data_IF_634942245559
#
_entry.id   IF_634942245559
#
_cell.length_a   1.000
_cell.length_b   1.000
_cell.length_c   1.000
_cell.angle_alpha   90.00
_cell.angle_beta   90.00
_cell.angle_gamma   90.00
#
_symmetry.space_group_name_H-M   'P 1'
#
loop_
_entity.id
_entity.type
_entity.pdbx_description
1 polymer ?
#
# COMPACT_ATOMS: atom_id res chain seq x y z
N UNK A 1 6.94 -6.23 -3.58
CA UNK A 1 5.72 -5.98 -4.29
C UNK A 1 5.34 -7.21 -5.47
N UNK A 2 6.52 -7.30 -6.35
CA UNK A 2 6.49 -8.38 -7.26
C UNK A 2 5.71 -9.52 -7.26
N UNK A 3 5.85 -9.87 -6.17
CA UNK A 3 5.26 -11.61 -5.67
C UNK A 3 3.82 -11.16 -5.02
N UNK A 4 3.86 -10.15 -4.49
CA UNK A 4 2.46 -9.53 -3.82
C UNK A 4 1.56 -9.15 -4.36
N UNK A 5 2.07 -8.96 -5.67
CA UNK A 5 1.02 -7.94 -7.08
C UNK A 5 -0.02 -9.38 -7.31
N UNK A 6 1.14 -10.48 -7.33
CA UNK A 6 0.40 -11.77 -8.15
C UNK A 6 -0.38 -12.22 -6.99
N UNK A 7 -0.12 -12.36 -5.60
CA UNK A 7 -0.81 -13.13 -4.81
C UNK A 7 -1.90 -11.86 -4.53
N UNK A 8 -2.01 -10.79 -4.61
CA UNK A 8 -3.13 -9.44 -4.09
C UNK A 8 -4.02 -10.34 -5.64
N UNK A 9 -3.84 -10.61 -6.70
CA UNK A 9 -4.42 -10.08 -8.20
C UNK A 9 -5.24 -11.82 -7.75
N UNK A 10 -4.62 -12.95 -7.08
CA UNK A 10 -4.92 -14.11 -6.80
C UNK A 10 -6.41 -13.85 -5.77
N UNK A 11 -5.87 -13.37 -4.69
CA UNK A 11 -6.87 -13.11 -3.62
C UNK A 11 -7.78 -12.67 -4.10
N UNK A 12 -7.71 -11.37 -4.75
CA UNK A 12 -8.86 -10.43 -5.14
C UNK A 12 -10.04 -11.61 -5.59
N UNK A 13 -9.35 -12.48 -6.76
CA UNK A 13 -10.74 -13.54 -7.33
C UNK A 13 -11.74 -13.90 -6.27
N UNK A 14 -11.07 -14.38 -4.55
CA UNK A 14 -12.18 -14.62 -4.03
C UNK A 14 -13.36 -13.54 -3.45
N UNK A 15 -12.99 -12.63 -4.15
CA UNK A 15 -13.81 -11.37 -3.60
C UNK A 15 -14.36 -11.06 -1.94
N UNK A 16 -13.18 -11.22 -1.20
CA UNK A 16 -13.20 -10.68 0.07
C UNK A 16 -13.63 -9.64 0.69
N UNK A 17 -14.28 -9.19 1.74
CA UNK A 17 -14.91 -7.64 2.40
C UNK A 17 -13.84 -6.78 2.57
N UNK A 18 -12.35 -7.82 2.72
CA UNK A 18 -11.24 -6.73 3.08
C UNK A 18 -10.06 -7.54 2.96
N UNK A 19 -9.32 -6.88 2.48
CA UNK A 19 -7.77 -7.23 2.37
C UNK A 19 -7.12 -6.45 2.62
N UNK A 20 -5.78 -7.47 3.40
CA UNK A 20 -4.67 -6.94 4.26
C UNK A 20 -3.39 -7.51 4.29
N UNK A 21 -2.22 -6.70 3.34
CA UNK A 21 -0.78 -7.32 3.46
C UNK A 21 -0.37 -6.15 4.42
N UNK A 22 0.75 -7.16 5.05
CA UNK A 22 1.58 -6.53 5.67
C UNK A 22 3.11 -7.11 5.12
N UNK A 23 4.10 -5.87 4.70
CA UNK A 23 5.36 -5.95 4.26
C UNK A 23 6.29 -5.26 4.72
N UNK A 24 7.46 -5.51 4.81
CA UNK A 24 9.02 -4.87 4.47
C UNK A 24 9.48 -4.24 3.35
N UNK A 25 7.89 -3.43 2.62
CA UNK A 25 8.71 -3.03 1.50
C UNK A 25 9.79 -2.31 1.15
N UNK A 26 9.79 -1.13 2.06
CA UNK A 26 10.54 0.28 1.55
C UNK A 26 11.25 0.48 2.46
N UNK A 27 12.21 1.03 2.17
CA UNK A 27 13.09 2.33 2.74
C UNK A 27 12.84 3.51 3.08
N UNK A 28 12.33 4.06 2.11
CA UNK A 28 10.88 5.34 2.12
C UNK A 28 10.24 5.70 3.40
N UNK A 29 9.85 4.41 3.71
CA UNK A 29 8.79 3.91 4.72
C UNK A 29 9.42 4.10 6.23
N UNK A 30 10.85 3.79 6.11
CA UNK A 30 11.57 3.83 7.48
C UNK A 30 11.98 5.44 7.87
N UNK A 31 12.53 6.10 6.33
CA UNK A 31 12.91 7.53 6.02
C UNK A 31 11.97 8.20 6.96
N UNK A 32 10.45 7.83 6.30
CA UNK A 32 9.44 9.02 7.00
C UNK A 32 9.04 8.69 8.47
N UNK A 33 8.87 7.49 8.56
CA UNK A 33 8.21 7.39 10.02
C UNK A 33 9.00 6.51 11.21
N UNK A 34 10.47 6.06 10.64
CA UNK A 34 11.26 5.50 11.35
C UNK A 34 11.18 4.11 11.90
N UNK A 35 11.33 3.54 12.81
CA UNK A 35 11.16 2.14 13.17
C UNK A 35 10.22 1.43 13.92
N UNK A 36 9.39 2.81 14.84
CA UNK A 36 8.71 2.04 15.60
C UNK A 36 7.09 2.39 15.03
N UNK A 37 7.31 3.24 14.00
CA UNK A 37 5.69 3.45 13.66
C UNK A 37 5.59 2.78 11.77
N UNK A 38 4.48 1.76 11.92
CA UNK A 38 4.30 1.34 10.63
C UNK A 38 3.51 1.83 9.42
N UNK A 39 4.09 2.35 8.36
CA UNK A 39 2.92 3.33 7.62
C UNK A 39 1.57 1.90 6.89
N UNK A 40 0.72 2.64 6.73
CA UNK A 40 -0.27 2.00 6.64
C UNK A 40 -0.69 2.82 5.63
N UNK A 41 -1.72 2.36 4.39
CA UNK A 41 -2.30 2.95 3.09
C UNK A 41 -3.21 2.05 3.00
N UNK A 42 -4.45 2.84 2.55
CA UNK A 42 -5.69 2.07 1.81
C UNK A 42 -6.49 2.84 1.41
N UNK A 43 -7.36 1.68 0.11
CA UNK A 43 -8.81 2.65 -0.72
C UNK A 43 -9.51 3.03 0.41
N UNK A 44 -9.81 2.39 1.18
CA UNK A 44 -11.04 2.22 2.08
C UNK A 44 -10.62 3.15 3.44
N UNK A 45 -11.25 4.01 3.81
CA UNK A 45 -11.00 4.89 4.81
C UNK A 45 -11.54 3.93 5.86
N UNK A 46 -13.04 3.57 5.95
CA UNK A 46 -13.25 2.72 7.43
C UNK A 46 -12.21 1.57 7.75
N UNK A 47 -11.66 0.85 7.06
CA UNK A 47 -10.35 -0.21 7.19
C UNK A 47 -9.68 0.37 7.67
N UNK A 48 -8.72 1.37 6.99
CA UNK A 48 -7.86 2.10 7.82
C UNK A 48 -8.18 2.46 9.34
N UNK A 49 -9.13 2.88 9.73
CA UNK A 49 -9.59 3.75 10.65
C UNK A 49 -9.48 2.94 11.81
N UNK A 50 -10.37 1.66 11.16
CA UNK A 50 -9.95 0.28 11.96
C UNK A 50 -9.40 -0.51 12.07
N UNK A 51 -8.31 -0.02 11.69
CA UNK A 51 -6.81 -0.86 11.59
C UNK A 51 -6.00 0.20 13.06
N UNK A 52 -5.87 1.30 12.33
CA UNK A 52 -5.88 2.12 13.94
C UNK A 52 -6.07 2.06 14.92
N UNK A 53 -7.05 1.70 15.00
CA UNK A 53 -8.07 1.96 16.57
C UNK A 53 -7.22 0.50 16.79
N UNK A 54 -7.36 -0.64 16.01
CA UNK A 54 -7.00 -1.88 16.92
C UNK A 54 -5.63 -1.62 17.32
N UNK A 55 -4.53 -0.83 16.07
CA UNK A 55 -3.42 -0.69 16.98
C UNK A 55 -3.05 0.08 17.66
N UNK A 56 -3.70 1.02 18.24
CA UNK A 56 -3.90 2.12 19.42
C UNK A 56 -4.17 0.52 20.68
N UNK A 57 -5.23 -0.22 20.70
CA UNK A 57 -5.98 -0.77 21.49
C UNK A 57 -4.41 -1.58 22.21
N UNK A 58 -3.65 -2.23 21.18
CA UNK A 58 -2.98 -3.80 21.32
C UNK A 58 -1.51 -3.04 21.47
N UNK A 59 -1.27 -1.90 21.60
CA UNK A 59 0.20 -0.75 21.72
C UNK A 59 0.58 -0.65 20.66
N UNK A 60 0.85 -1.00 19.51
CA UNK A 60 1.52 -1.15 18.54
C UNK A 60 1.07 0.48 17.49
N UNK A 61 1.76 1.03 16.59
CA UNK A 61 1.70 2.06 16.18
C UNK A 61 1.43 2.33 14.96
N UNK A 62 0.31 2.62 13.99
CA UNK A 62 0.44 3.01 12.64
C UNK A 62 0.04 4.36 12.53
N UNK A 63 0.48 4.75 11.13
CA UNK A 63 0.59 6.08 10.93
C UNK A 63 -0.09 6.18 9.31
N UNK A 64 -1.42 6.54 8.63
CA UNK A 64 -1.80 6.21 7.70
C UNK A 64 -0.99 7.38 6.83
N UNK A 65 -0.09 6.80 5.58
CA UNK A 65 -0.02 8.05 4.27
C UNK A 65 -1.11 7.60 3.03
N UNK A 66 -0.66 8.82 2.13
CA UNK A 66 -1.80 9.03 1.30
C UNK A 66 -1.18 8.02 0.02
N UNK A 67 -2.70 7.94 -0.74
CA UNK A 67 -3.04 7.32 -1.81
C UNK A 67 -2.55 8.47 -2.43
N UNK A 68 -1.87 9.33 -2.86
CA UNK A 68 -1.78 10.31 -3.97
C UNK A 68 -1.68 10.14 -4.97
N UNK A 69 -3.17 9.98 -5.94
CA UNK A 69 -3.02 9.22 -7.74
C UNK A 69 -2.24 9.70 -8.42
N UNK A 70 -1.80 11.40 -8.56
CA UNK A 70 -1.03 11.86 -9.23
C UNK A 70 0.30 11.56 -8.96
N UNK A 71 1.05 10.22 -8.14
CA UNK A 71 2.12 9.93 -8.02
C UNK A 71 2.18 8.27 -9.38
N UNK A 72 1.05 8.23 -9.51
CA UNK A 72 0.87 6.93 -10.76
C UNK A 72 1.72 7.30 -11.59
N UNK A 73 2.00 9.07 -12.50
CA UNK A 73 2.46 9.35 -13.47
C UNK A 73 4.20 8.96 -13.08
N UNK A 74 4.74 8.87 -11.84
CA UNK A 74 6.04 8.39 -11.42
C UNK A 74 6.29 7.01 -12.32
N UNK A 75 5.44 6.32 -12.19
CA UNK A 75 5.22 4.55 -12.48
C UNK A 75 4.68 4.38 -13.97
N UNK A 76 4.63 5.64 -15.08
CA UNK A 76 4.33 5.00 -16.34
C UNK A 76 5.35 4.38 -16.70
N UNK A 77 5.06 3.40 -17.84
CA UNK A 77 6.26 2.99 -18.21
C UNK A 77 5.77 2.92 -20.06
N UNK A 78 6.79 3.16 -21.11
CA UNK A 78 6.42 3.31 -22.42
C UNK A 78 6.34 2.03 -23.03
N UNK A 79 6.67 0.78 -22.24
CA UNK A 79 6.77 -0.33 -23.16
C UNK A 79 5.63 -1.52 -22.35
N UNK A 80 5.04 -1.23 -21.39
CA UNK A 80 4.51 -1.36 -20.36
C UNK A 80 3.46 -1.22 -20.02
N UNK A 81 2.30 -1.84 -19.15
CA UNK A 81 1.25 -1.03 -18.57
C UNK A 81 2.14 -0.06 -17.50
N UNK A 82 2.85 -0.51 -16.72
CA UNK A 82 3.67 0.51 -15.71
C UNK A 82 4.85 0.00 -15.13
N UNK A 83 5.74 0.55 -14.55
CA UNK A 83 7.30 0.56 -13.82
C UNK A 83 7.23 0.00 -12.71
N UNK A 84 7.79 -1.13 -12.12
CA UNK A 84 7.73 -1.32 -10.83
C UNK A 84 8.38 -0.65 -9.81
N UNK A 85 9.15 0.76 -9.96
CA UNK A 85 9.56 1.46 -9.33
C UNK A 85 9.33 3.27 -9.68
N UNK A 86 9.11 4.06 -8.81
CA UNK A 86 8.36 5.63 -8.70
C UNK A 86 9.85 6.35 -9.11
N UNK A 87 11.13 5.90 -9.03
CA UNK A 87 12.19 7.05 -9.04
C UNK A 87 12.41 7.44 -7.15
N UNK A 88 13.34 8.36 -6.48
CA UNK A 88 13.61 8.35 -5.85
C UNK A 88 12.84 8.83 -4.49
N UNK A 89 12.00 9.60 -5.21
CA UNK A 89 10.75 10.34 -4.26
C UNK A 89 9.49 9.83 -4.25
N UNK A 90 8.60 9.60 -2.85
CA UNK A 90 7.57 9.06 -2.84
C UNK A 90 7.43 7.92 -2.94
N UNK A 91 8.64 6.86 -2.50
CA UNK A 91 8.80 6.06 -2.92
C UNK A 91 7.76 4.78 -2.16
N UNK A 92 7.30 5.11 -0.93
CA UNK A 92 6.29 4.44 -0.13
C UNK A 92 5.22 4.36 -0.80
N UNK A 93 4.48 5.84 -0.95
CA UNK A 93 3.16 5.54 -1.55
C UNK A 93 3.20 5.42 -3.33
N UNK A 94 4.22 5.37 -4.22
CA UNK A 94 4.56 4.83 -5.33
C UNK A 94 4.30 2.98 -5.44
N UNK A 95 4.95 2.77 -4.34
CA UNK A 95 4.98 1.28 -4.41
C UNK A 95 3.56 0.62 -3.54
N UNK A 96 2.61 1.81 -2.84
CA UNK A 96 1.40 1.12 -2.43
C UNK A 96 0.31 1.77 -3.85
N UNK A 97 1.03 2.75 -4.90
CA UNK A 97 0.00 2.41 -5.49
C UNK A 97 0.40 1.19 -6.67
N UNK A 98 1.55 0.87 -6.80
CA UNK A 98 1.42 -0.24 -7.47
C UNK A 98 0.43 -1.41 -7.28
N UNK A 99 0.93 -1.92 -5.77
CA UNK A 99 -0.13 -2.71 -5.42
C UNK A 99 -1.40 -2.85 -5.60
N UNK A 100 -2.35 -1.19 -5.37
CA UNK A 100 -3.69 -1.14 -5.48
C UNK A 100 -4.05 -1.50 -7.10
N UNK A 101 -3.14 -1.40 -7.98
CA UNK A 101 -3.42 -2.02 -9.19
C UNK A 101 -3.89 -3.16 -9.13
N UNK A 102 -3.45 -4.23 -8.54
CA UNK A 102 -3.87 -5.82 -8.74
C UNK A 102 -4.90 -6.11 -7.83
N UNK A 103 -5.42 -5.07 -6.76
CA UNK A 103 -6.28 -5.44 -5.71
C UNK A 103 -7.97 -5.05 -6.10
N UNK A 104 -7.82 -3.86 -7.14
CA UNK A 104 -9.32 -3.36 -7.95
C UNK A 104 -10.12 -2.15 -6.91
N UNK A 105 -11.32 -2.54 -6.94
CA UNK A 105 -11.93 -1.72 -6.07
C UNK A 105 -12.31 -2.31 -4.70
N UNK A 106 -12.09 -3.07 -4.67
CA UNK A 106 -12.07 -4.48 -3.37
C UNK A 106 -11.53 -3.30 -1.62
N UNK A 107 -12.02 -3.53 -0.99
CA UNK A 107 -11.19 -2.52 0.35
C UNK A 107 -9.99 -3.43 0.79
N UNK A 108 -8.82 -2.35 0.71
CA UNK A 108 -7.81 -2.92 1.22
C UNK A 108 -6.87 -2.23 1.57
N UNK A 109 -6.03 -2.75 2.31
CA UNK A 109 -4.61 -2.69 3.67
C UNK A 109 -3.64 -2.98 3.67
#
# INVERSE_FOLDING_TARGET
RLILADALALAAKQKPDYMINLVTLTGACMVALGNEVAGIFSNHQPLADQLIRCAQESGEKLWQLPLVKEYRELIKSSVADMKNVGGPHGGAITAALILQEFVGDLPWA
#
